data_IF_949112578703
#
_entry.id   IF_949112578703
#
_cell.length_a   1.000
_cell.length_b   1.000
_cell.length_c   1.000
_cell.angle_alpha   90.00
_cell.angle_beta   90.00
_cell.angle_gamma   90.00
#
_symmetry.space_group_name_H-M   'P 1'
#
loop_
_entity.id
_entity.type
_entity.pdbx_description
1 polymer ?
#
# COMPACT_ATOMS: atom_id res chain seq x y z
N UNK A 1 -1.00 4.76 -17.82
CA UNK A 1 -0.23 4.47 -17.06
C UNK A 1 -0.79 3.48 -16.11
N UNK A 2 -0.70 2.25 -15.63
CA UNK A 2 -0.19 1.16 -14.49
C UNK A 2 0.35 0.64 -13.93
N UNK A 3 1.10 1.80 -12.69
CA UNK A 3 2.08 1.32 -11.57
C UNK A 3 1.48 0.21 -10.60
N UNK A 4 2.45 -0.33 -9.74
CA UNK A 4 1.77 -0.97 -8.84
C UNK A 4 2.92 -2.20 -8.56
N UNK A 5 2.75 -3.08 -7.69
CA UNK A 5 2.81 -4.31 -7.20
C UNK A 5 3.02 -5.54 -8.35
N UNK A 6 2.51 -6.71 -7.43
CA UNK A 6 2.14 -8.00 -7.92
C UNK A 6 0.37 -7.76 -8.70
N UNK A 7 -0.22 -7.12 -7.92
CA UNK A 7 -1.52 -6.83 -8.90
C UNK A 7 -1.64 -6.35 -9.93
N UNK A 8 -0.57 -5.24 -10.69
CA UNK A 8 -0.07 -5.21 -11.92
C UNK A 8 -0.40 -6.29 -12.77
N UNK A 9 0.09 -7.21 -12.03
CA UNK A 9 0.07 -8.40 -13.37
C UNK A 9 -1.30 -9.11 -13.46
N UNK A 10 -1.81 -9.36 -12.40
CA UNK A 10 -3.27 -9.89 -12.76
C UNK A 10 -4.44 -8.81 -13.26
N UNK A 11 -4.09 -7.52 -13.23
CA UNK A 11 -4.51 -6.68 -13.87
C UNK A 11 -4.31 -7.03 -15.59
N UNK A 12 -2.90 -6.98 -15.67
CA UNK A 12 -1.92 -7.13 -17.15
C UNK A 12 -2.91 -8.33 -17.76
N UNK A 13 -2.58 -9.59 -16.91
CA UNK A 13 -3.58 -10.79 -17.72
C UNK A 13 -5.06 -10.40 -18.39
N UNK A 14 -5.83 -9.53 -17.75
CA UNK A 14 -7.51 -8.94 -17.76
C UNK A 14 -7.14 -8.44 -19.03
N UNK A 15 -6.53 -7.27 -19.14
CA UNK A 15 -6.62 -6.48 -20.10
C UNK A 15 -6.13 -7.40 -21.20
N UNK A 16 -4.97 -8.04 -21.13
CA UNK A 16 -4.80 -9.35 -22.02
C UNK A 16 -5.83 -10.06 -23.07
N UNK A 17 -6.44 -10.13 -21.72
CA UNK A 17 -7.74 -11.30 -22.59
C UNK A 17 -9.15 -10.35 -22.67
N UNK A 18 -8.95 -8.99 -22.70
CA UNK A 18 -10.40 -8.21 -22.94
C UNK A 18 -9.91 -7.15 -23.06
N UNK A 19 -8.64 -6.36 -24.30
CA UNK A 19 -8.08 -5.02 -24.97
C UNK A 19 -9.50 -4.53 -25.08
N UNK A 20 -9.19 -3.15 -25.23
CA UNK A 20 -9.65 -1.63 -25.86
C UNK A 20 -8.99 -1.35 -26.82
N UNK A 21 -9.56 -0.26 -28.17
CA UNK A 21 -8.66 -0.17 -28.89
C UNK A 21 -8.96 1.69 -28.27
N UNK A 22 -9.61 1.71 -27.90
CA UNK A 22 -9.38 3.56 -27.71
C UNK A 22 -9.08 3.93 -26.01
N UNK A 23 -8.35 2.79 -25.84
CA UNK A 23 -6.98 3.21 -24.73
C UNK A 23 -6.15 2.83 -25.17
N UNK A 24 -5.08 3.13 -24.96
CA UNK A 24 -3.27 2.49 -24.70
C UNK A 24 -2.79 2.39 -23.35
N UNK A 25 -2.61 1.39 -22.70
CA UNK A 25 -1.98 0.62 -21.62
C UNK A 25 -1.01 0.45 -21.56
N UNK A 26 0.33 0.94 -20.54
CA UNK A 26 1.24 0.66 -19.96
C UNK A 26 1.22 0.18 -18.97
N UNK A 27 2.20 -0.56 -18.66
CA UNK A 27 1.90 -1.32 -17.17
C UNK A 27 3.31 -1.26 -16.75
N UNK A 28 3.58 -0.82 -15.37
CA UNK A 28 4.72 -0.72 -14.60
C UNK A 28 4.87 -1.47 -12.84
N UNK A 29 5.12 -2.88 -13.21
CA UNK A 29 5.21 -3.54 -11.55
C UNK A 29 6.75 -3.15 -10.96
N UNK A 30 6.75 -3.32 -9.53
CA UNK A 30 7.86 -3.85 -8.68
C UNK A 30 7.37 -4.84 -7.84
N UNK A 31 7.98 -5.63 -7.31
CA UNK A 31 7.90 -6.23 -5.65
C UNK A 31 8.02 -5.35 -5.03
N UNK A 32 7.02 -5.68 -4.11
CA UNK A 32 6.27 -4.91 -3.00
C UNK A 32 7.55 -4.08 -2.22
N UNK A 33 8.48 -4.79 -2.04
CA UNK A 33 9.83 -4.20 -1.27
C UNK A 33 10.69 -2.82 -2.21
N UNK A 34 10.25 -3.69 -3.28
CA UNK A 34 11.11 -2.39 -4.80
C UNK A 34 10.14 -1.43 -5.16
N UNK A 35 9.07 -1.91 -4.87
CA UNK A 35 8.15 -0.96 -5.22
C UNK A 35 7.85 0.62 -4.26
N UNK A 36 8.02 0.17 -2.67
CA UNK A 36 8.04 0.69 -1.70
C UNK A 36 9.44 1.83 -1.49
N UNK A 37 10.46 1.44 -2.26
CA UNK A 37 11.95 2.27 -2.85
C UNK A 37 12.04 3.04 -3.88
N UNK A 38 10.78 3.28 -4.71
CA UNK A 38 10.34 4.08 -5.94
C UNK A 38 10.32 5.46 -5.82
N UNK A 39 11.09 6.41 -5.96
CA UNK A 39 10.42 7.73 -6.01
C UNK A 39 10.57 8.52 -7.58
N UNK A 40 8.82 9.18 -7.36
CA UNK A 40 8.70 10.17 -8.20
C UNK A 40 9.67 11.41 -8.52
N UNK A 41 10.54 11.75 -9.50
CA UNK A 41 11.17 12.98 -9.52
C UNK A 41 10.27 14.04 -9.76
N UNK A 42 10.69 15.31 -9.87
CA UNK A 42 10.26 16.76 -10.32
C UNK A 42 9.68 16.79 -11.86
N UNK A 43 10.67 15.65 -12.64
CA UNK A 43 10.16 15.18 -13.91
C UNK A 43 9.16 14.19 -14.19
N UNK A 44 8.46 13.97 -12.78
CA UNK A 44 7.66 12.76 -12.98
C UNK A 44 8.09 11.33 -13.64
N UNK A 45 9.89 11.10 -13.42
CA UNK A 45 10.00 10.04 -13.38
C UNK A 45 10.08 8.71 -12.13
N UNK A 46 9.73 8.03 -12.64
CA UNK A 46 9.41 7.10 -11.57
C UNK A 46 10.51 5.97 -11.28
N UNK A 47 11.64 6.36 -10.65
CA UNK A 47 12.68 5.59 -10.38
C UNK A 47 12.84 4.84 -9.09
N UNK A 48 14.32 4.07 -8.99
CA UNK A 48 14.95 4.07 -7.74
C UNK A 48 15.77 5.02 -8.01
N UNK A 49 15.99 5.68 -6.84
CA UNK A 49 16.95 7.39 -6.50
C UNK A 49 18.46 6.71 -6.92
N UNK A 50 19.15 7.51 -7.56
CA UNK A 50 20.47 7.40 -7.73
C UNK A 50 21.85 7.59 -6.74
N UNK A 51 21.22 8.37 -5.32
CA UNK A 51 22.37 8.61 -4.08
C UNK A 51 22.36 7.48 -3.71
N UNK A 52 21.73 6.48 -3.17
CA UNK A 52 22.33 5.30 -3.25
C UNK A 52 23.32 4.36 -3.59
N UNK A 53 24.81 4.67 -4.06
CA UNK A 53 25.77 4.29 -4.79
C UNK A 53 26.45 3.14 -4.37
N UNK A 54 25.88 2.67 -2.88
CA UNK A 54 26.56 1.96 -2.16
C UNK A 54 25.49 0.47 -1.47
N UNK A 55 25.78 -0.46 -2.74
CA UNK A 55 26.02 -1.91 -2.40
C UNK A 55 24.55 -3.38 -2.15
N UNK A 56 23.29 -2.26 -2.24
CA UNK A 56 22.44 -3.55 -1.66
C UNK A 56 20.73 -3.65 -3.18
N UNK A 57 21.11 -2.22 -4.06
CA UNK A 57 20.16 -2.54 -4.84
C UNK A 57 19.74 -2.78 -6.05
N UNK A 58 21.41 -3.33 -6.88
CA UNK A 58 21.99 -4.10 -8.16
C UNK A 58 20.78 -4.76 -8.19
N UNK A 59 19.74 -6.03 -7.35
CA UNK A 59 18.79 -6.76 -7.66
C UNK A 59 17.55 -6.33 -7.97
N UNK A 60 17.33 -4.88 -7.18
CA UNK A 60 15.89 -4.25 -7.41
C UNK A 60 16.15 -3.87 -9.28
N UNK A 61 17.06 -3.08 -9.55
CA UNK A 61 17.29 -2.26 -10.34
C UNK A 61 17.25 -3.65 -11.77
N UNK A 62 17.79 -4.83 -11.35
CA UNK A 62 17.98 -5.66 -12.18
C UNK A 62 16.29 -6.40 -12.40
N UNK A 63 15.82 -6.61 -11.85
CA UNK A 63 14.35 -6.79 -11.27
C UNK A 63 13.31 -5.96 -12.21
N UNK A 64 13.49 -4.85 -12.01
CA UNK A 64 12.47 -3.60 -12.48
C UNK A 64 12.84 -4.09 -14.03
N UNK A 65 13.90 -3.62 -14.71
CA UNK A 65 14.31 -4.01 -16.40
C UNK A 65 13.72 -5.51 -16.27
N UNK A 66 14.11 -6.12 -15.98
CA UNK A 66 13.35 -7.51 -15.88
C UNK A 66 12.01 -7.67 -16.40
N UNK A 67 11.25 -6.82 -15.07
CA UNK A 67 9.49 -7.15 -15.34
C UNK A 67 9.01 -6.00 -16.33
N UNK A 68 9.86 -4.95 -16.68
CA UNK A 68 8.97 -4.01 -17.52
C UNK A 68 10.20 -3.20 -18.76
N UNK A 69 11.10 -3.82 -19.20
CA UNK A 69 11.91 -3.77 -19.96
C UNK A 69 12.99 -2.33 -20.02
N UNK A 70 12.27 -1.77 -18.90
CA UNK A 70 13.22 -0.64 -18.31
C UNK A 70 13.02 -0.60 -16.51
N UNK A 71 14.44 0.11 -16.39
CA UNK A 71 13.89 0.40 -14.39
C UNK A 71 13.65 2.35 -14.12
N UNK A 72 12.95 1.94 -15.02
CA UNK A 72 12.06 3.48 -14.70
C UNK A 72 10.98 3.54 -15.50
N UNK A 73 9.70 4.68 -15.28
CA UNK A 73 8.67 4.73 -15.95
C UNK A 73 8.76 6.51 -16.11
N UNK A 74 8.87 7.15 -17.40
CA UNK A 74 7.77 8.50 -17.10
C UNK A 74 6.65 8.86 -17.24
N UNK A 75 6.04 9.26 -16.33
CA UNK A 75 4.64 9.86 -15.82
C UNK A 75 4.22 10.88 -16.70
N UNK A 76 4.96 11.51 -17.35
CA UNK A 76 4.68 12.88 -17.88
C UNK A 76 3.96 12.53 -19.24
N UNK A 77 4.38 11.15 -19.56
CA UNK A 77 3.66 10.95 -21.17
C UNK A 77 2.26 10.30 -21.25
N UNK A 78 2.04 10.08 -19.73
CA UNK A 78 0.27 9.46 -19.72
C UNK A 78 -0.75 10.56 -19.16
N UNK A 79 -1.73 10.44 -19.71
CA UNK A 79 -3.14 11.16 -19.51
C UNK A 79 -3.38 10.91 -18.43
N UNK A 80 -3.18 9.63 -17.75
CA UNK A 80 -4.21 8.74 -16.92
C UNK A 80 -3.21 7.98 -16.14
N UNK A 81 -2.47 8.31 -14.51
CA UNK A 81 -2.03 7.03 -13.97
C UNK A 81 -2.39 6.68 -12.67
N UNK A 82 -2.43 5.47 -12.82
CA UNK A 82 -3.08 4.26 -12.03
C UNK A 82 -2.03 3.85 -10.77
N UNK A 83 -2.24 3.69 -9.63
CA UNK A 83 -1.76 3.23 -8.71
C UNK A 83 -2.13 2.09 -8.10
N UNK A 84 -2.02 0.67 -8.23
CA UNK A 84 -2.48 -0.38 -7.86
C UNK A 84 -1.48 -1.13 -6.88
N UNK A 85 -2.44 -1.63 -5.93
CA UNK A 85 -1.74 -2.70 -4.82
C UNK A 85 -0.55 -1.27 -3.94
N UNK A 86 -1.36 -0.68 -4.06
CA UNK A 86 -1.06 0.41 -2.55
C UNK A 86 -1.18 -0.23 -1.44
N UNK A 87 -0.55 -0.14 -0.58
CA UNK A 87 -0.36 -0.58 0.41
C UNK A 87 -1.93 0.18 1.53
N UNK A 88 -3.12 -0.64 1.97
CA UNK A 88 -3.80 -0.03 2.80
C UNK A 88 -3.80 0.27 4.27
N UNK A 89 -2.95 -0.57 4.82
CA UNK A 89 -1.76 -0.18 6.07
C UNK A 89 -2.84 -0.86 6.86
N UNK A 90 -4.14 -1.71 6.73
CA UNK A 90 -5.20 -2.39 7.44
C UNK A 90 -3.78 -3.66 7.94
N UNK A 91 -3.03 -4.00 7.99
CA UNK A 91 -1.62 -4.81 8.46
C UNK A 91 -1.19 -4.32 9.67
N UNK A 92 -0.76 -2.98 9.40
CA UNK A 92 -0.09 -2.08 10.44
C UNK A 92 -1.27 -2.11 11.59
N UNK A 93 -2.33 -1.08 11.08
CA UNK A 93 -3.72 -1.23 11.72
C UNK A 93 -4.02 -2.37 12.87
N UNK A 94 -3.88 -3.69 12.38
CA UNK A 94 -4.00 -4.80 12.61
C UNK A 94 -3.29 -5.25 14.24
N UNK A 95 -1.94 -4.86 12.95
CA UNK A 95 -0.68 -4.90 14.29
C UNK A 95 -0.97 -4.26 15.27
N UNK A 96 -1.40 -3.02 15.35
CA UNK A 96 -1.26 -1.68 16.67
C UNK A 96 -2.36 -2.73 17.51
N UNK A 97 -3.64 -2.92 16.63
CA UNK A 97 -4.55 -3.46 17.63
C UNK A 97 -4.60 -4.40 18.32
N UNK A 98 -3.80 -5.35 17.99
CA UNK A 98 -2.96 -6.64 18.69
C UNK A 98 -2.09 -6.17 19.68
N UNK A 99 -0.99 -5.21 19.53
CA UNK A 99 0.06 -5.13 20.49
C UNK A 99 -0.63 -3.64 21.50
N UNK A 100 -1.29 -2.98 21.72
CA UNK A 100 -2.09 -1.90 22.13
C UNK A 100 -3.87 -1.59 22.33
N UNK A 101 -3.65 -1.99 23.57
CA UNK A 101 -5.09 -1.69 24.11
C UNK A 101 -5.67 0.33 23.94
N UNK A 102 -6.89 0.07 22.73
CA UNK A 102 -6.56 1.64 22.33
C UNK A 102 -8.06 2.15 22.75
N UNK A 103 -8.66 1.67 24.08
CA UNK A 103 -9.62 1.94 25.01
C UNK A 103 -9.71 0.93 26.03
N UNK A 104 -9.85 2.15 27.37
CA UNK A 104 -10.68 0.92 28.70
C UNK A 104 -11.52 0.34 28.46
N UNK A 105 -12.35 -0.26 27.34
CA UNK A 105 -13.04 -1.15 27.17
C UNK A 105 -12.73 -2.61 26.58
N UNK A 106 -11.50 -2.61 25.85
CA UNK A 106 -11.08 -3.91 25.63
C UNK A 106 -10.31 -4.58 26.94
N UNK A 107 -11.26 -5.75 27.35
CA UNK A 107 -10.67 -6.12 28.36
C UNK A 107 -9.31 -7.59 28.07
N UNK A 108 -9.21 -8.06 26.71
CA UNK A 108 -8.54 -9.01 26.90
C UNK A 108 -6.86 -8.44 27.22
N UNK A 109 -6.61 -7.60 26.68
CA UNK A 109 -5.35 -7.04 26.32
C UNK A 109 -4.54 -6.43 27.98
N UNK A 110 -3.50 -6.74 28.19
CA UNK A 110 -2.58 -6.17 29.62
C UNK A 110 -2.85 -4.59 30.10
N UNK A 111 -2.90 -4.29 31.04
CA UNK A 111 -3.20 -2.35 31.10
C UNK A 111 -1.76 -1.77 30.66
N UNK A 112 -0.96 -2.22 30.90
CA UNK A 112 0.37 -2.18 30.44
C UNK A 112 0.33 -1.46 28.90
N UNK A 113 -0.38 -1.64 27.84
CA UNK A 113 -0.48 -2.02 26.78
C UNK A 113 -1.46 -0.35 26.26
N UNK A 114 -2.17 -0.13 27.57
CA UNK A 114 -3.14 1.07 27.17
C UNK A 114 -2.24 2.34 26.67
N UNK A 115 -2.67 2.97 25.08
CA UNK A 115 -2.14 4.15 24.26
C UNK A 115 -3.65 4.98 25.19
N UNK A 116 -2.59 6.09 25.41
CA UNK A 116 -3.44 7.51 25.83
C UNK A 116 -4.26 7.90 24.64
N UNK A 117 -5.41 8.82 24.13
CA UNK A 117 -6.00 8.89 23.13
C UNK A 117 -4.93 9.94 21.98
N UNK A 118 -4.29 10.73 22.86
CA UNK A 118 -3.25 12.09 22.15
C UNK A 118 -2.07 10.66 21.53
N UNK A 119 -1.81 9.73 22.39
CA UNK A 119 -0.92 9.41 21.01
C UNK A 119 -1.11 8.20 20.52
N UNK A 120 -2.69 7.18 20.28
CA UNK A 120 -3.17 6.46 18.93
C UNK A 120 -3.73 7.29 17.96
N UNK A 121 -4.30 8.79 18.08
CA UNK A 121 -4.12 9.73 17.03
C UNK A 121 -3.16 10.37 16.54
N UNK A 122 -1.81 10.29 17.12
CA UNK A 122 -0.59 10.43 16.62
C UNK A 122 0.07 9.49 15.71
N UNK A 123 -0.30 8.40 16.02
CA UNK A 123 -0.34 6.78 15.72
C UNK A 123 -0.72 6.86 14.40
N UNK A 124 -2.28 7.26 14.25
CA UNK A 124 -2.82 6.73 13.57
C UNK A 124 -2.65 8.22 12.05
N UNK A 125 -2.36 9.39 12.44
CA UNK A 125 -2.28 10.49 11.59
C UNK A 125 -0.58 10.06 10.54
N UNK A 126 0.36 9.57 11.60
CA UNK A 126 1.17 9.04 11.09
C UNK A 126 1.08 7.76 10.22
N UNK A 127 0.12 6.68 10.29
CA UNK A 127 0.01 6.05 9.55
C UNK A 127 -0.45 6.49 8.49
N UNK A 128 -1.72 7.26 8.17
CA UNK A 128 -2.34 7.58 7.22
C UNK A 128 -1.58 8.36 5.95
N UNK A 129 -0.77 8.97 6.61
CA UNK A 129 0.20 10.36 5.55
C UNK A 129 1.46 9.02 5.36
N UNK A 130 2.05 7.87 5.81
CA UNK A 130 2.39 6.84 5.32
C UNK A 130 2.36 5.80 3.98
N UNK A 131 0.70 6.23 4.28
CA UNK A 131 -0.05 5.58 3.02
C UNK A 131 -0.41 6.52 2.34
N UNK A 132 -0.54 7.68 2.17
CA UNK A 132 -0.61 8.73 1.19
C UNK A 132 0.49 8.46 0.50
N UNK A 133 0.20 8.17 -1.30
CA UNK A 133 1.45 8.83 -2.37
C UNK A 133 1.93 9.84 -1.80
N UNK A 134 3.66 9.54 -2.42
CA UNK A 134 4.34 10.22 -1.96
C UNK A 134 4.18 12.53 -2.25
N UNK A 135 4.17 13.48 -1.81
CA UNK A 135 4.08 14.55 -2.04
C UNK A 135 4.09 15.04 -3.91
N UNK A 136 5.38 14.30 -4.32
CA UNK A 136 5.45 14.41 -5.62
C UNK A 136 4.59 14.14 -6.41
N UNK A 137 3.43 12.92 -5.96
CA UNK A 137 2.37 12.67 -7.23
C UNK A 137 1.57 13.71 -6.41
N UNK A 138 1.53 14.88 -6.47
CA UNK A 138 0.78 15.90 -6.48
C UNK A 138 0.96 16.96 -7.40
N UNK A 139 2.46 16.43 -8.28
CA UNK A 139 2.73 17.56 -9.07
C UNK A 139 2.00 16.69 -10.79
N UNK A 140 1.37 15.77 -10.68
CA UNK A 140 0.87 15.01 -11.92
C UNK A 140 0.08 16.41 -12.55
N UNK A 141 0.13 16.70 -13.41
CA UNK A 141 -0.79 17.86 -13.77
C UNK A 141 -2.64 16.78 -14.36
N UNK A 142 -2.07 15.67 -14.34
CA UNK A 142 -3.14 14.63 -15.30
C UNK A 142 -3.87 14.19 -14.30
N UNK A 143 -5.27 14.56 -14.82
CA UNK A 143 -6.40 13.15 -13.79
C UNK A 143 -5.75 12.22 -13.03
N UNK A 144 -5.80 12.12 -11.72
CA UNK A 144 -5.20 10.93 -10.61
C UNK A 144 -5.66 10.25 -9.98
N UNK A 145 -5.92 8.70 -10.55
CA UNK A 145 -7.09 7.32 -10.17
C UNK A 145 -6.24 6.74 -9.19
N UNK A 146 -6.10 6.79 -8.13
CA UNK A 146 -5.73 6.00 -6.84
C UNK A 146 -6.86 4.82 -6.67
N UNK A 147 -6.44 3.51 -7.37
CA UNK A 147 -7.19 2.37 -6.99
C UNK A 147 -6.76 1.63 -5.79
N UNK A 148 -6.98 2.31 -5.13
CA UNK A 148 -6.45 1.24 -3.73
C UNK A 148 -7.60 0.24 -3.36
N UNK A 149 -7.32 -1.41 -3.55
CA UNK A 149 -7.90 -2.24 -3.84
C UNK A 149 -8.03 -2.26 -2.01
N UNK A 150 -9.73 -2.22 -1.28
CA UNK A 150 -10.19 -2.31 0.12
C UNK A 150 -10.10 -3.62 0.22
N UNK A 151 -9.05 -4.00 1.15
CA UNK A 151 -8.90 -5.68 1.87
C UNK A 151 -10.60 -6.32 2.20
N UNK A 152 -10.34 -7.45 0.85
CA UNK A 152 -11.47 -7.93 1.18
C UNK A 152 -11.58 -9.02 1.62
N UNK A 153 -12.34 -9.43 2.74
CA UNK A 153 -12.09 -10.83 3.83
C UNK A 153 -12.07 -11.97 3.26
N UNK A 154 -11.10 -12.53 3.47
CA UNK A 154 -10.69 -13.44 2.47
C UNK A 154 -10.68 -15.13 3.69
N UNK A 155 -12.05 -15.73 3.54
CA UNK A 155 -12.34 -17.10 4.56
C UNK A 155 -11.13 -18.01 4.83
N UNK A 156 -10.38 -17.96 3.55
CA UNK A 156 -9.32 -18.96 3.51
C UNK A 156 -8.04 -18.64 4.05
N UNK A 157 -7.88 -16.68 4.57
CA UNK A 157 -6.72 -15.87 5.15
C UNK A 157 -7.51 -16.02 7.03
N UNK A 158 -8.51 -16.53 6.96
CA UNK A 158 -8.83 -16.65 8.62
C UNK A 158 -8.62 -17.99 9.15
N UNK A 159 -8.36 -19.27 8.01
CA UNK A 159 -8.42 -20.50 8.36
C UNK A 159 -6.55 -20.47 8.12
N UNK A 160 -5.71 -19.76 7.66
CA UNK A 160 -4.35 -19.88 7.27
C UNK A 160 -3.49 -19.89 8.50
N UNK A 161 -3.29 -20.88 8.32
CA UNK A 161 -1.38 -20.65 9.57
C UNK A 161 -0.82 -20.02 9.03
N UNK A 162 -0.55 -18.98 8.07
CA UNK A 162 0.49 -18.56 7.48
C UNK A 162 0.57 -17.08 8.38
N UNK A 163 1.83 -16.65 8.93
CA UNK A 163 2.12 -15.99 10.01
C UNK A 163 1.52 -14.29 9.67
N UNK A 164 1.53 -14.32 8.03
CA UNK A 164 1.23 -12.95 8.04
C UNK A 164 -0.22 -12.73 8.45
N UNK A 165 -1.21 -13.81 8.68
CA UNK A 165 -2.49 -13.88 9.26
C UNK A 165 -2.62 -13.60 10.71
N UNK A 166 -1.25 -13.92 11.43
CA UNK A 166 -1.65 -14.13 12.96
C UNK A 166 -2.64 -13.13 13.70
N UNK A 167 -2.02 -11.56 12.93
CA UNK A 167 -2.81 -10.69 14.01
C UNK A 167 -4.34 -10.79 13.40
N UNK A 168 -4.63 -11.03 12.13
CA UNK A 168 -6.13 -11.08 11.80
C UNK A 168 -7.17 -12.15 12.76
N UNK A 169 -6.29 -12.99 12.69
CA UNK A 169 -6.77 -14.47 13.62
C UNK A 169 -7.01 -13.93 14.75
N UNK A 170 -6.10 -13.41 15.91
CA UNK A 170 -5.94 -12.91 17.18
C UNK A 170 -7.34 -12.09 17.30
N UNK A 171 -7.43 -10.77 15.99
CA UNK A 171 -8.79 -10.02 15.89
C UNK A 171 -10.28 -10.12 15.79
N UNK A 172 -9.95 -11.44 15.00
CA UNK A 172 -11.45 -12.10 14.97
C UNK A 172 -12.69 -12.22 15.81
N UNK A 173 -11.96 -12.37 17.08
CA UNK A 173 -12.48 -12.92 18.19
C UNK A 173 -12.92 -11.24 19.13
N UNK A 174 -12.36 -9.91 18.52
CA UNK A 174 -12.83 -9.06 19.36
C UNK A 174 -13.53 -7.47 18.08
N UNK A 175 -14.28 -7.98 17.21
CA UNK A 175 -14.71 -7.98 15.97
C UNK A 175 -15.00 -5.86 16.18
N UNK A 176 -15.71 -5.87 17.26
CA UNK A 176 -16.22 -4.61 17.50
C UNK A 176 -14.72 -3.51 17.73
N UNK A 177 -13.92 -4.01 18.31
CA UNK A 177 -12.62 -2.35 18.43
C UNK A 177 -11.67 -2.47 17.21
N UNK A 178 -11.89 -3.30 15.99
CA UNK A 178 -11.14 -3.19 14.57
C UNK A 178 -12.40 -2.47 13.96
N UNK A 179 -13.19 -2.75 13.41
CA UNK A 179 -14.27 -1.58 12.71
C UNK A 179 -14.25 0.01 13.20
N UNK A 180 -14.28 0.01 14.73
CA UNK A 180 -13.99 1.39 15.25
C UNK A 180 -12.63 1.90 14.98
N UNK A 181 -11.69 1.20 14.94
CA UNK A 181 -10.10 1.64 14.86
C UNK A 181 -9.49 1.90 13.04
N UNK A 182 -10.53 0.96 11.85
CA UNK A 182 -10.43 0.93 10.58
C UNK A 182 -11.40 2.65 10.22
N UNK A 183 -12.67 3.13 10.58
CA UNK A 183 -13.18 3.89 10.69
C UNK A 183 -12.88 5.01 11.05
N UNK A 184 -12.19 5.33 12.00
CA UNK A 184 -11.16 6.22 12.48
C UNK A 184 -10.00 6.97 11.96
N UNK A 185 -9.33 5.21 11.43
CA UNK A 185 -8.64 5.67 9.98
C UNK A 185 -9.11 6.27 8.84
N UNK A 186 -10.35 5.58 8.49
CA UNK A 186 -10.64 6.07 7.17
C UNK A 186 -11.13 7.30 7.47
N UNK A 187 -11.52 7.95 8.41
CA UNK A 187 -11.79 9.35 8.84
C UNK A 187 -10.95 10.41 8.55
N UNK A 188 -9.31 9.79 8.86
CA UNK A 188 -8.17 10.79 8.92
C UNK A 188 -7.70 11.07 7.69
N UNK A 189 -8.04 9.76 6.72
CA UNK A 189 -7.32 8.98 5.43
C UNK A 189 -7.95 10.58 4.49
N UNK A 190 -8.70 10.43 4.63
CA UNK A 190 -10.11 11.51 3.63
C UNK A 190 -9.38 13.10 3.87
#
# INVERSE_FOLDING_TARGET
MIVGNSHVGAIKLGWEAAPRDDVDVRFFAAPQRTFISLRLSDELQLALPDEIKDRPRLPHRKILTELNGTNSANLAEFDDVMLVGWPSGADQLAALAVSCRLDASNTSQPRNTLLSTPARKAILERLAQSLRPAAEFEKIDSPRLYLLPRPTLAETALASDYWAYRNWRTLQREEASLLSLIEEFDGIRR
#
